data_IF_322117113630
#
_entry.id   IF_322117113630
#
_cell.length_a   1.000
_cell.length_b   1.000
_cell.length_c   1.000
_cell.angle_alpha   90.00
_cell.angle_beta   90.00
_cell.angle_gamma   90.00
#
_symmetry.space_group_name_H-M   'P 1'
#
loop_
_entity.id
_entity.type
_entity.pdbx_description
1 polymer ?
#
# COMPACT_ATOMS: atom_id res chain seq x y z
N UNK A 1 -19.52 56.18 -14.54
CA UNK A 1 -19.40 55.91 -12.76
C UNK A 1 -17.94 55.29 -12.55
N UNK A 2 -17.55 55.52 -11.36
CA UNK A 2 -16.28 54.70 -10.63
C UNK A 2 -16.67 53.30 -10.11
N UNK A 3 -15.74 52.83 -10.02
CA UNK A 3 -14.08 52.77 -9.29
C UNK A 3 -13.73 51.44 -9.91
N UNK A 4 -12.75 51.40 -9.35
CA UNK A 4 -11.43 51.35 -8.34
C UNK A 4 -10.22 50.31 -8.74
N UNK A 5 -8.71 50.77 -8.23
CA UNK A 5 -8.03 50.11 -7.92
C UNK A 5 -8.12 48.87 -6.77
N UNK A 6 -7.57 48.04 -6.83
CA UNK A 6 -6.84 46.89 -5.70
C UNK A 6 -5.76 45.76 -6.39
N UNK A 7 -4.73 46.00 -5.67
CA UNK A 7 -3.60 45.37 -5.96
C UNK A 7 -3.48 44.22 -4.75
N UNK A 8 -2.80 42.87 -5.44
CA UNK A 8 -2.27 42.14 -4.10
C UNK A 8 -1.25 41.49 -5.08
N UNK A 9 -0.11 41.96 -4.81
CA UNK A 9 1.24 40.99 -4.92
C UNK A 9 1.15 40.06 -3.64
N UNK A 10 1.03 38.85 -3.74
CA UNK A 10 1.32 37.86 -3.24
C UNK A 10 2.08 36.44 -3.16
N UNK A 11 3.59 37.01 -3.73
CA UNK A 11 4.43 35.63 -3.49
C UNK A 11 4.13 34.42 -2.78
N UNK A 12 4.16 33.33 -3.34
CA UNK A 12 4.06 32.23 -2.57
C UNK A 12 5.18 31.27 -3.92
N UNK A 13 6.40 30.64 -2.83
CA UNK A 13 7.46 29.09 -3.46
C UNK A 13 7.42 28.90 -5.00
N UNK A 14 8.38 29.77 -5.72
CA UNK A 14 9.08 29.19 -6.64
C UNK A 14 10.19 27.84 -5.78
N UNK A 15 9.90 27.20 -5.30
CA UNK A 15 10.48 26.26 -4.96
C UNK A 15 10.78 24.67 -6.05
N UNK A 16 12.15 25.20 -6.50
CA UNK A 16 13.38 24.45 -7.46
C UNK A 16 13.39 23.39 -7.14
N UNK A 17 12.98 22.26 -7.78
CA UNK A 17 13.47 20.90 -7.96
C UNK A 17 14.64 21.18 -7.25
N UNK A 18 14.75 20.09 -6.31
CA UNK A 18 15.96 19.56 -5.85
C UNK A 18 15.86 17.81 -6.43
N UNK A 19 16.36 17.58 -7.76
CA UNK A 19 16.85 16.42 -8.43
C UNK A 19 18.11 15.74 -7.35
N UNK A 20 18.23 14.88 -7.41
CA UNK A 20 19.13 13.99 -6.98
C UNK A 20 19.46 13.56 -5.59
N UNK A 21 19.28 13.09 -4.52
CA UNK A 21 19.64 12.61 -3.65
C UNK A 21 18.75 11.15 -2.59
N UNK A 22 18.52 10.46 -3.78
CA UNK A 22 17.94 8.86 -3.12
C UNK A 22 19.30 8.08 -3.51
N UNK A 23 19.80 7.95 -1.87
CA UNK A 23 20.84 7.12 -1.48
C UNK A 23 19.51 5.83 -1.41
N UNK A 24 19.24 4.90 -2.13
CA UNK A 24 18.92 3.38 -1.76
C UNK A 24 19.83 2.81 -0.63
N UNK A 25 19.70 3.53 0.33
CA UNK A 25 20.31 2.41 1.40
C UNK A 25 19.45 1.34 1.77
N UNK A 26 20.34 0.44 1.17
CA UNK A 26 20.20 -1.04 0.83
C UNK A 26 19.57 -1.85 2.51
N UNK A 27 18.52 -1.40 3.03
CA UNK A 27 18.58 -1.88 3.75
C UNK A 27 17.38 -3.28 3.17
N UNK A 28 18.00 -4.26 4.02
CA UNK A 28 17.59 -5.37 3.27
C UNK A 28 15.83 -5.69 4.00
N UNK A 29 14.99 -5.39 3.50
CA UNK A 29 13.49 -5.24 4.23
C UNK A 29 13.15 -6.59 4.75
N UNK A 30 13.25 -7.15 5.54
CA UNK A 30 13.02 -8.52 6.29
C UNK A 30 11.41 -8.91 5.54
N UNK A 31 10.62 -9.01 4.83
CA UNK A 31 9.45 -9.09 4.62
C UNK A 31 9.15 -10.82 5.43
N UNK A 32 8.28 -10.55 6.45
CA UNK A 32 7.65 -11.61 7.31
C UNK A 32 6.91 -12.40 6.38
N UNK A 33 6.55 -13.74 6.01
CA UNK A 33 5.57 -14.27 5.20
C UNK A 33 4.64 -14.43 6.30
N UNK A 34 3.33 -14.79 5.82
CA UNK A 34 1.89 -15.36 6.56
C UNK A 34 1.63 -16.31 5.85
N UNK A 35 1.19 -17.56 6.24
CA UNK A 35 0.76 -18.63 5.82
C UNK A 35 -1.26 -18.58 6.03
N UNK A 36 -1.94 -18.37 4.61
CA UNK A 36 -2.96 -18.55 4.55
C UNK A 36 -3.50 -19.74 4.65
N UNK A 37 -4.60 -20.32 5.49
CA UNK A 37 -5.14 -21.74 5.30
C UNK A 37 -6.69 -21.24 5.10
N UNK A 38 -7.04 -21.90 3.47
CA UNK A 38 -8.23 -21.67 2.67
C UNK A 38 -9.03 -22.64 2.64
N UNK A 39 -10.20 -23.10 2.41
CA UNK A 39 -11.19 -24.02 1.76
C UNK A 39 -12.31 -23.29 1.08
N UNK A 40 -12.64 -24.16 0.62
CA UNK A 40 -13.72 -23.79 -0.56
C UNK A 40 -13.94 -25.05 -1.65
N UNK A 41 -15.69 -25.51 -1.09
CA UNK A 41 -16.49 -26.80 -1.74
C UNK A 41 -15.33 -28.50 -1.17
N UNK A 42 -14.75 -27.86 -0.17
CA UNK A 42 -14.14 -29.27 0.56
C UNK A 42 -12.55 -29.77 0.09
N UNK A 43 -12.40 -28.22 -1.22
CA UNK A 43 -10.77 -28.73 -1.50
C UNK A 43 -10.20 -27.62 -0.57
N UNK A 44 -8.69 -27.86 -0.12
CA UNK A 44 -7.79 -27.07 0.63
C UNK A 44 -6.56 -25.90 -0.37
N UNK A 45 -6.49 -24.75 0.21
CA UNK A 45 -5.48 -24.52 -0.09
C UNK A 45 -4.76 -23.53 0.82
N UNK A 46 -3.47 -23.46 0.42
CA UNK A 46 -2.10 -23.05 1.53
C UNK A 46 -1.48 -21.82 0.29
N UNK A 47 -1.46 -20.78 1.16
CA UNK A 47 -0.92 -19.60 0.46
C UNK A 47 -0.12 -18.94 1.39
N UNK A 48 1.62 -18.87 0.84
CA UNK A 48 2.51 -17.95 1.66
C UNK A 48 2.29 -17.26 1.09
N UNK A 49 2.38 -15.42 1.80
CA UNK A 49 1.85 -14.17 1.72
C UNK A 49 2.93 -13.51 2.03
N UNK A 50 3.38 -12.12 1.57
CA UNK A 50 4.08 -10.85 2.06
C UNK A 50 3.32 -10.29 3.15
N UNK A 51 3.39 -10.09 4.70
CA UNK A 51 3.02 -9.93 5.98
C UNK A 51 2.36 -8.43 5.15
N UNK A 52 2.93 -7.90 4.55
CA UNK A 52 2.09 -6.35 4.08
C UNK A 52 1.10 -6.38 3.09
N UNK A 53 0.94 -7.62 2.60
CA UNK A 53 0.08 -7.78 1.84
C UNK A 53 -1.55 -8.59 1.85
N UNK A 54 -0.84 -9.40 3.21
CA UNK A 54 -1.98 -10.47 3.81
C UNK A 54 -3.57 -10.12 3.66
N UNK A 55 -3.69 -8.99 3.67
CA UNK A 55 -4.94 -8.71 4.13
C UNK A 55 -5.46 -7.94 2.98
N UNK A 56 -5.08 -7.66 1.57
CA UNK A 56 -5.29 -7.14 0.04
C UNK A 56 -5.63 -9.07 -0.29
N UNK A 57 -4.83 -9.32 0.07
CA UNK A 57 -4.86 -11.21 -0.43
C UNK A 57 -5.62 -12.37 0.15
N UNK A 58 -6.36 -11.69 1.44
CA UNK A 58 -7.34 -12.42 2.35
C UNK A 58 -8.60 -11.50 1.38
N UNK A 59 -8.67 -10.66 1.27
CA UNK A 59 -9.68 -9.78 0.44
C UNK A 59 -10.42 -10.49 -0.60
N UNK A 60 -9.53 -10.40 -1.34
CA UNK A 60 -8.96 -11.49 -2.88
C UNK A 60 -9.43 -12.90 -3.05
N UNK A 61 -9.29 -13.30 -1.97
CA UNK A 61 -9.69 -14.65 -1.51
C UNK A 61 -11.00 -14.77 -1.31
N UNK A 62 -11.66 -13.73 -0.52
CA UNK A 62 -12.63 -13.85 -0.07
C UNK A 62 -13.86 -13.50 -1.55
N UNK A 63 -13.46 -12.60 -2.29
CA UNK A 63 -14.39 -12.89 -3.49
C UNK A 63 -14.55 -13.70 -3.77
N UNK A 64 -13.38 -14.01 -4.43
CA UNK A 64 -13.11 -15.79 -5.26
C UNK A 64 -13.86 -16.91 -4.29
N UNK A 65 -14.63 -16.85 -3.12
CA UNK A 65 -15.51 -17.56 -2.43
C UNK A 65 -14.53 -19.06 -1.62
N UNK A 66 -13.60 -18.22 -1.46
CA UNK A 66 -12.47 -19.21 -0.54
C UNK A 66 -12.96 -18.60 0.96
N UNK A 67 -13.12 -19.63 1.84
CA UNK A 67 -13.01 -19.50 3.61
C UNK A 67 -11.86 -19.26 3.67
N UNK A 68 -11.29 -18.23 4.72
CA UNK A 68 -9.87 -18.44 5.66
C UNK A 68 -10.27 -19.02 7.19
N UNK A 69 -9.63 -20.03 7.08
CA UNK A 69 -9.80 -20.59 8.07
C UNK A 69 -8.35 -20.13 9.37
N UNK A 70 -7.44 -19.86 9.17
CA UNK A 70 -6.19 -19.68 9.91
C UNK A 70 -5.60 -18.65 8.75
N UNK A 71 -4.50 -17.82 9.71
CA UNK A 71 -3.45 -17.01 8.77
C UNK A 71 -2.31 -16.64 10.25
N UNK A 72 -1.24 -18.23 9.74
CA UNK A 72 0.10 -18.29 10.36
C UNK A 72 1.33 -17.87 9.97
N UNK A 73 1.76 -16.99 11.07
CA UNK A 73 3.39 -16.30 10.66
C UNK A 73 4.36 -17.18 10.58
N UNK A 74 5.06 -17.06 9.44
CA UNK A 74 6.32 -18.18 8.75
C UNK A 74 7.76 -17.69 9.36
#
# INVERSE_FOLDING_TARGET
MSAQFFVSDATADLKRSHHHGDKEDGVAQVIGLRRLYCIRNGVFLLVDVPALDVDTKKSELILQGWLIEDDIPV
#
